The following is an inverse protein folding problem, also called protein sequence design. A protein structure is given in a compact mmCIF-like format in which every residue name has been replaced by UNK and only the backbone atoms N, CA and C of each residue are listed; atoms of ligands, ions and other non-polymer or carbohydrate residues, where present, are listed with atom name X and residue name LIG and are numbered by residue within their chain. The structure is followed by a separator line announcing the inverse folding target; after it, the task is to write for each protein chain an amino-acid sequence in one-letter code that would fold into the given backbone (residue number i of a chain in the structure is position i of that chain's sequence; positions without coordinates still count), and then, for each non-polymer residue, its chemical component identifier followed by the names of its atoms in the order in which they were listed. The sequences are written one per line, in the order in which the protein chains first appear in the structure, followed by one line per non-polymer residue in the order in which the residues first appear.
data_IF_546417936448
#
_entry.id   IF_546417936448
#
_cell.length_a   1.000
_cell.length_b   1.000
_cell.length_c   1.000
_cell.angle_alpha   90.00
_cell.angle_beta   90.00
_cell.angle_gamma   90.00
#
_symmetry.space_group_name_H-M   'P 1'
#
loop_
_entity.id
_entity.type
_entity.pdbx_description
1 polymer ?
#
# COMPACT_ATOMS: atom_id res chain seq x y z
N UNK A 1 0.59 -19.13 24.02
CA UNK A 1 0.43 -18.01 24.33
C UNK A 1 -0.85 -17.53 24.49
N UNK A 2 -0.87 -17.11 25.95
CA UNK A 2 -2.09 -16.76 26.73
C UNK A 2 -2.98 -15.53 26.28
N UNK A 3 -3.70 -15.74 25.37
CA UNK A 3 -4.83 -14.93 24.40
C UNK A 3 -5.99 -14.60 24.95
N UNK A 4 -5.42 -12.93 25.02
CA UNK A 4 -6.66 -12.20 25.93
C UNK A 4 -7.92 -12.23 24.61
N UNK A 5 -9.18 -11.87 25.65
CA UNK A 5 -10.15 -11.10 24.83
C UNK A 5 -10.25 -10.00 24.59
N UNK A 6 -11.11 -9.54 23.69
CA UNK A 6 -11.37 -8.07 23.31
C UNK A 6 -10.89 -7.36 24.18
N UNK A 7 -12.08 -7.62 25.33
CA UNK A 7 -12.54 -6.72 26.74
C UNK A 7 -11.19 -6.71 27.49
N UNK A 8 -10.40 -7.24 27.15
CA UNK A 8 -9.03 -7.34 28.81
C UNK A 8 -8.21 -6.46 28.02
N UNK A 9 -8.25 -5.88 26.66
CA UNK A 9 -7.41 -4.59 26.19
C UNK A 9 -7.15 -3.35 26.69
N UNK A 10 -6.74 -2.13 26.95
CA UNK A 10 -6.65 -1.14 27.54
C UNK A 10 -7.10 -0.45 26.62
N UNK A 11 -7.80 0.83 26.63
CA UNK A 11 -8.03 1.56 25.00
C UNK A 11 -6.92 2.02 24.00
N UNK A 12 -6.86 1.92 22.87
CA UNK A 12 -5.70 1.82 22.11
C UNK A 12 -5.64 3.42 21.57
N UNK A 13 -4.54 3.68 21.83
CA UNK A 13 -3.34 4.81 21.64
C UNK A 13 -3.52 4.91 19.84
N UNK A 14 -4.93 5.53 19.32
CA UNK A 14 -4.88 5.90 18.36
C UNK A 14 -4.13 6.44 17.25
N UNK A 15 -3.33 7.85 17.99
CA UNK A 15 -2.22 7.67 17.36
C UNK A 15 -0.89 7.29 16.97
N UNK A 16 -0.70 6.46 18.04
CA UNK A 16 0.28 5.36 18.15
C UNK A 16 0.34 4.78 16.78
N UNK A 17 2.35 4.69 16.39
CA UNK A 17 2.49 4.82 15.03
C UNK A 17 2.29 3.23 14.55
N UNK A 18 2.21 2.57 15.30
CA UNK A 18 2.10 0.74 15.26
C UNK A 18 0.31 0.67 14.81
N UNK A 19 -0.41 1.29 15.62
CA UNK A 19 -1.85 1.36 15.43
C UNK A 19 -2.26 1.75 14.22
N UNK A 20 -1.84 3.08 13.25
CA UNK A 20 -2.20 3.35 12.30
C UNK A 20 -1.57 2.66 10.85
N UNK A 21 -0.72 1.70 11.31
CA UNK A 21 0.01 1.01 10.41
C UNK A 21 -0.74 -0.11 10.19
N UNK A 22 -1.01 -0.72 11.00
CA UNK A 22 -2.10 -1.87 11.25
C UNK A 22 -3.43 -1.20 10.65
N UNK A 23 -4.45 -0.09 10.66
CA UNK A 23 -5.05 0.28 10.48
C UNK A 23 -5.16 0.16 8.78
N UNK A 24 -3.79 1.38 8.23
CA UNK A 24 -3.48 1.29 7.00
C UNK A 24 -3.59 -0.33 5.97
N UNK A 25 -2.66 -1.36 6.75
CA UNK A 25 -2.69 -2.77 6.15
C UNK A 25 -3.89 -3.22 6.04
N UNK A 26 -4.84 -3.24 7.11
CA UNK A 26 -6.21 -3.59 6.99
C UNK A 26 -7.19 -2.63 6.03
N UNK A 27 -6.75 -1.48 5.40
CA UNK A 27 -7.21 -0.81 4.63
C UNK A 27 -7.35 -1.68 3.47
N UNK A 28 -5.90 -1.48 3.12
CA UNK A 28 -5.24 -2.54 1.69
C UNK A 28 -5.76 -3.51 1.48
N UNK A 29 -6.03 -4.38 2.51
CA UNK A 29 -6.61 -5.55 2.55
C UNK A 29 -7.98 -5.52 1.82
N UNK A 30 -8.97 -4.55 2.71
CA UNK A 30 -10.40 -4.40 2.32
C UNK A 30 -10.59 -3.65 0.66
N UNK A 31 -9.26 -2.76 0.03
CA UNK A 31 -9.56 -2.21 -0.85
C UNK A 31 -8.95 -3.34 -2.38
N UNK A 32 -10.04 -4.33 -2.47
CA UNK A 32 -9.78 -5.70 -3.07
C UNK A 32 -9.57 -5.52 -4.77
N UNK A 33 -10.51 -3.69 -4.77
CA UNK A 33 -10.26 -3.57 -6.36
C UNK A 33 -9.28 -2.92 -6.32
N UNK A 34 -7.88 -2.43 -5.41
CA UNK A 34 -7.35 -1.43 -5.94
C UNK A 34 -7.67 -0.62 -6.28
N UNK A 35 -8.71 0.32 -5.86
CA UNK A 35 -9.25 1.77 -6.19
C UNK A 35 -8.55 2.86 -5.31
N UNK A 36 -7.98 2.18 -4.30
CA UNK A 36 -7.57 3.26 -3.04
C UNK A 36 -8.69 4.06 -2.82
N UNK A 37 -9.78 2.97 -2.50
CA UNK A 37 -11.10 3.66 -1.85
C UNK A 37 -12.18 2.42 -1.42
N UNK A 38 -12.41 2.49 0.37
CA UNK A 38 -13.60 1.09 0.25
C UNK A 38 -14.74 1.73 0.49
N UNK A 39 -15.94 1.20 0.02
CA UNK A 39 -17.04 1.65 0.54
C UNK A 39 -17.88 0.16 1.13
N UNK A 40 -19.04 -0.06 1.02
CA UNK A 40 -20.08 -0.80 1.67
C UNK A 40 -19.56 -1.88 0.71
N UNK A 41 -19.50 -2.03 -0.78
CA UNK A 41 -19.45 -2.84 -1.77
C UNK A 41 -17.94 -3.67 -1.57
N UNK A 42 -16.81 -3.28 -0.75
CA UNK A 42 -15.49 -3.70 -0.62
C UNK A 42 -15.99 -5.03 0.65
N UNK A 43 -17.54 -4.33 1.79
CA UNK A 43 -17.61 -4.66 2.41
C UNK A 43 -18.42 -6.36 2.37
N UNK A 44 -19.30 -6.15 1.11
CA UNK A 44 -20.17 -7.27 0.86
C UNK A 44 -19.36 -8.28 -0.02
N UNK A 45 -18.37 -7.62 -0.65
CA UNK A 45 -17.14 -8.26 -1.50
C UNK A 45 -16.54 -9.53 -0.54
N UNK A 46 -16.23 -8.61 0.46
CA UNK A 46 -15.62 -10.07 1.60
C UNK A 46 -16.81 -11.31 2.07
N UNK A 47 -18.25 -10.54 2.48
CA UNK A 47 -19.21 -11.52 2.59
C UNK A 47 -19.20 -12.47 1.57
N UNK A 48 -19.70 -12.03 0.59
CA UNK A 48 -19.50 -12.91 -0.75
C UNK A 48 -18.31 -13.91 -0.98
N UNK A 49 -17.02 -13.19 -0.93
CA UNK A 49 -15.69 -14.34 -0.98
C UNK A 49 -15.84 -15.33 0.17
N UNK A 50 -16.23 -15.17 1.54
CA UNK A 50 -16.35 -15.98 2.53
C UNK A 50 -17.61 -16.83 2.09
N UNK A 51 -18.94 -16.61 1.44
CA UNK A 51 -19.84 -17.57 1.38
C UNK A 51 -19.44 -18.35 0.39
N UNK A 52 -18.48 -17.81 -0.94
CA UNK A 52 -18.23 -18.99 -1.97
C UNK A 52 -17.30 -19.77 -1.21
N UNK A 53 -16.58 -19.75 -0.50
CA UNK A 53 -15.97 -20.83 0.60
C UNK A 53 -16.43 -21.86 1.06
N UNK A 54 -17.38 -21.34 1.54
CA UNK A 54 -18.55 -21.98 2.83
C UNK A 54 -19.84 -23.11 1.70
N UNK A 55 -19.91 -23.37 0.93
CA UNK A 55 -21.59 -23.43 -0.04
C UNK A 55 -22.06 -24.62 1.06
N UNK A 56 -21.41 -25.43 1.50
CA UNK A 56 -22.44 -26.20 2.70
C UNK A 56 -22.49 -25.52 4.35
N UNK A 57 -22.16 -24.67 4.42
CA UNK A 57 -22.88 -24.00 5.82
C UNK A 57 -23.94 -23.75 5.33
N UNK A 58 -24.58 -23.30 6.87
CA UNK A 58 -26.39 -23.45 6.90
C UNK A 58 -26.64 -21.99 6.36
N UNK A 59 -27.54 -21.60 5.29
CA UNK A 59 -28.06 -20.32 4.95
C UNK A 59 -27.96 -19.28 6.26
N UNK A 60 -28.14 -19.51 7.15
CA UNK A 60 -28.61 -18.91 8.74
C UNK A 60 -27.11 -18.31 9.02
N UNK A 61 -25.93 -18.69 8.63
CA UNK A 61 -24.83 -18.17 9.18
C UNK A 61 -23.92 -17.20 7.78
N UNK A 62 -24.53 -17.59 6.62
CA UNK A 62 -24.94 -16.39 5.29
C UNK A 62 -25.33 -15.21 5.33
N UNK A 63 -26.55 -15.48 6.23
CA UNK A 63 -27.38 -13.91 6.76
C UNK A 63 -27.09 -13.03 7.75
N UNK A 64 -25.98 -14.31 8.74
CA UNK A 64 -25.43 -13.33 9.97
C UNK A 64 -23.94 -12.67 9.64
N UNK A 65 -23.48 -13.68 8.61
CA UNK A 65 -22.45 -12.41 8.36
C UNK A 65 -23.16 -11.54 7.34
N UNK A 66 -23.56 -11.40 6.36
CA UNK A 66 -23.90 -10.36 5.24
C UNK A 66 -24.18 -9.38 6.70
N UNK A 67 -25.32 -9.25 7.44
CA UNK A 67 -25.71 -8.47 8.49
C UNK A 67 -24.68 -7.50 9.62
N UNK A 68 -23.39 -8.57 9.86
CA UNK A 68 -22.44 -8.17 10.30
C UNK A 68 -21.70 -7.09 9.63
N UNK A 69 -21.47 -7.32 7.76
CA UNK A 69 -20.70 -6.66 7.22
C UNK A 69 -21.33 -5.23 7.16
N UNK A 70 -22.57 -5.61 6.79
CA UNK A 70 -23.47 -4.47 6.72
C UNK A 70 -23.81 -3.36 8.35
N UNK A 71 -24.01 -4.28 9.27
CA UNK A 71 -23.64 -3.28 10.33
C UNK A 71 -22.22 -3.03 10.86
N UNK A 72 -20.89 -3.58 10.08
CA UNK A 72 -19.79 -3.04 10.38
C UNK A 72 -19.74 -1.37 9.73
N UNK A 73 -20.17 -1.72 8.23
CA UNK A 73 -20.02 -0.40 7.59
C UNK A 73 -21.12 0.61 8.01
N UNK A 74 -22.33 0.68 7.98
CA UNK A 74 -23.42 1.43 8.42
C UNK A 74 -23.57 1.73 10.15
N UNK A 75 -23.30 0.83 10.59
CA UNK A 75 -23.60 0.98 12.45
C UNK A 75 -21.96 1.09 13.00
N UNK A 76 -20.62 1.16 12.81
CA UNK A 76 -19.55 1.29 13.49
C UNK A 76 -18.66 1.95 12.51
N UNK A 77 -18.37 1.79 11.73
CA UNK A 77 -17.14 2.67 10.90
C UNK A 77 -17.91 3.81 9.60
N UNK A 78 -18.50 4.11 8.97
CA UNK A 78 -18.95 4.66 8.63
C UNK A 78 -20.62 5.67 9.29
N UNK A 79 -20.23 6.61 10.25
CA UNK A 79 -21.02 6.57 10.75
C UNK A 79 -21.54 8.20 11.02
N UNK A 80 -20.78 8.83 9.90
CA UNK A 80 -20.82 10.53 9.93
C UNK A 80 -22.47 10.62 8.56
N UNK A 81 -23.54 11.51 8.96
CA UNK A 81 -24.09 12.15 8.68
C UNK A 81 -25.50 11.01 8.60
N UNK A 82 -26.62 11.23 7.24
CA UNK A 82 -27.53 10.27 7.61
C UNK A 82 -27.46 9.11 6.69
N UNK A 83 -27.87 7.79 7.69
CA UNK A 83 -27.79 6.29 7.12
C UNK A 83 -27.85 6.21 5.41
N UNK A 84 -29.17 6.81 5.15
CA UNK A 84 -29.71 6.46 3.53
C UNK A 84 -28.64 7.08 2.70
N UNK A 85 -27.45 8.31 3.24
CA UNK A 85 -26.77 8.73 2.06
C UNK A 85 -25.09 8.41 2.17
N UNK A 86 -25.20 7.17 3.20
CA UNK A 86 -23.68 6.30 3.33
C UNK A 86 -23.71 5.50 2.17
N UNK A 87 -24.44 4.44 1.73
CA UNK A 87 -24.32 3.87 0.72
C UNK A 87 -23.54 4.48 -0.46
N UNK A 88 -23.55 5.91 -0.71
CA UNK A 88 -22.79 6.24 -1.89
C UNK A 88 -21.22 7.22 -1.54
N UNK A 89 -21.34 6.94 0.14
CA UNK A 89 -19.80 7.43 0.74
C UNK A 89 -18.46 5.90 0.68
N UNK A 90 -17.74 6.49 -0.37
CA UNK A 90 -16.28 5.81 -0.16
C UNK A 90 -15.59 6.47 0.56
N UNK A 91 -14.15 5.90 1.48
CA UNK A 91 -13.64 6.29 2.48
C UNK A 91 -12.23 6.03 1.82
N UNK A 92 -10.99 7.05 1.25
CA UNK A 92 -10.00 6.67 0.82
C UNK A 92 -8.75 6.37 2.53
N UNK A 93 -8.24 5.79 2.42
CA UNK A 93 -7.03 5.58 3.43
C UNK A 93 -6.98 6.10 4.82
N UNK A 94 -6.98 7.62 4.19
CA UNK A 94 -6.53 8.57 5.41
C UNK A 94 -8.34 8.63 6.16
N UNK A 95 -9.27 8.75 5.72
CA UNK A 95 -10.47 8.94 6.28
C UNK A 95 -11.07 6.99 6.99
N UNK A 96 -10.39 6.53 6.71
CA UNK A 96 -10.97 5.21 6.84
C UNK A 96 -9.94 5.09 7.80
N UNK A 97 -8.59 5.27 8.09
CA UNK A 97 -8.44 5.25 9.69
C UNK A 97 -8.53 6.48 10.53
N UNK A 98 -9.37 7.23 9.84
CA UNK A 98 -9.49 7.89 11.17
C UNK A 98 -10.97 7.86 11.47
N UNK A 99 -12.00 7.24 10.76
CA UNK A 99 -13.22 6.43 11.35
C UNK A 99 -12.77 5.38 11.92
N UNK A 100 -11.76 4.86 12.05
CA UNK A 100 -11.51 3.69 12.59
C UNK A 100 -11.05 3.91 13.63
N UNK A 101 -10.80 5.42 13.98
CA UNK A 101 -9.66 5.80 15.10
C UNK A 101 -10.73 6.31 16.30
N UNK A 102 -11.98 6.95 15.50
CA UNK A 102 -13.49 7.31 16.10
C UNK A 102 -13.97 5.76 16.80
N UNK A 103 -14.08 4.53 16.24
CA UNK A 103 -14.75 3.89 16.81
C UNK A 103 -14.36 2.50 17.61
N UNK A 104 -12.82 2.38 17.54
CA UNK A 104 -12.29 1.14 17.85
C UNK A 104 -12.18 1.15 19.59
N UNK A 105 -12.56 2.00 20.01
CA UNK A 105 -12.70 2.03 21.25
C UNK A 105 -13.87 1.98 21.93
N UNK A 106 -14.79 2.02 21.57
CA UNK A 106 -16.27 2.16 21.26
C UNK A 106 -16.94 0.99 20.89
N UNK A 107 -18.21 1.33 19.83
CA UNK A 107 -18.73 0.01 19.20
C UNK A 107 -18.06 -1.01 18.51
N UNK A 108 -16.93 -0.79 17.79
CA UNK A 108 -15.96 -1.65 17.34
C UNK A 108 -15.49 -2.66 17.86
N UNK A 109 -14.91 -2.04 19.45
CA UNK A 109 -14.60 -2.95 20.90
C UNK A 109 -15.75 -4.03 21.37
N UNK A 110 -16.81 -3.20 21.96
CA UNK A 110 -18.08 -3.66 22.51
C UNK A 110 -18.64 -4.60 21.65
N UNK A 111 -18.76 -4.73 20.11
CA UNK A 111 -18.93 -5.84 19.20
C UNK A 111 -18.61 -6.15 18.67
N UNK A 112 -17.24 -6.47 19.04
CA UNK A 112 -16.34 -6.87 18.16
C UNK A 112 -16.65 -8.91 18.48
N UNK A 113 -16.84 -9.14 19.00
CA UNK A 113 -17.26 -10.69 19.04
C UNK A 113 -18.41 -11.31 18.27
N UNK A 114 -19.31 -10.13 18.17
CA UNK A 114 -20.87 -10.56 17.72
C UNK A 114 -20.85 -10.25 16.29
N UNK A 115 -19.96 -9.37 15.67
CA UNK A 115 -19.92 -8.55 14.76
C UNK A 115 -18.53 -9.35 13.61
N UNK A 116 -17.74 -9.60 14.28
CA UNK A 116 -16.32 -10.59 13.41
C UNK A 116 -16.35 -11.82 13.60
N UNK A 117 -15.83 -12.00 15.32
CA UNK A 117 -15.41 -13.03 14.99
C UNK A 117 -16.78 -14.20 15.03
N UNK A 118 -17.83 -14.20 15.72
CA UNK A 118 -18.79 -15.07 15.34
C UNK A 118 -19.04 -15.84 14.27
N UNK A 119 -19.79 -14.40 13.07
CA UNK A 119 -20.12 -14.95 11.64
C UNK A 119 -19.21 -15.27 11.16
N UNK A 120 -17.80 -15.46 11.38
CA UNK A 120 -16.63 -15.90 10.62
C UNK A 120 -16.03 -17.31 11.06
N UNK A 121 -15.82 -17.69 12.62
CA UNK A 121 -16.20 -19.23 13.21
C UNK A 121 -17.43 -19.81 12.95
N UNK A 122 -18.49 -19.17 13.48
CA UNK A 122 -19.33 -20.12 12.95
C UNK A 122 -19.45 -20.37 11.80
N UNK A 123 -19.40 -19.79 10.71
CA UNK A 123 -19.15 -20.23 9.05
C UNK A 123 -18.56 -21.20 8.97
N UNK A 124 -17.18 -21.17 9.25
CA UNK A 124 -16.16 -22.00 9.09
C UNK A 124 -16.44 -22.96 9.90
N UNK A 125 -17.09 -23.29 11.19
CA UNK A 125 -17.44 -24.45 12.22
C UNK A 125 -19.10 -25.37 11.84
N UNK A 126 -18.90 -25.80 10.89
CA UNK A 126 -20.21 -25.68 10.21
C UNK A 126 -20.51 -27.12 10.49
N UNK A 127 -19.74 -28.14 11.73
CA UNK A 127 -20.04 -29.50 11.85
C UNK A 127 -20.49 -29.06 13.47
N UNK A 128 -20.08 -27.80 13.56
CA UNK A 128 -20.44 -27.78 14.88
C UNK A 128 -19.21 -28.32 16.05
N UNK A 129 -18.31 -28.65 16.06
CA UNK A 129 -17.74 -29.54 16.83
C UNK A 129 -16.75 -28.61 17.89
N UNK A 130 -17.12 -27.03 17.40
CA UNK A 130 -15.99 -26.30 17.71
C UNK A 130 -15.13 -25.53 18.05
N UNK A 131 -14.18 -26.25 16.63
CA UNK A 131 -12.85 -26.34 15.86
C UNK A 131 -12.95 -25.74 14.58
N UNK A 132 -12.00 -24.68 14.64
CA UNK A 132 -12.49 -24.35 12.90
C UNK A 132 -10.70 -25.09 12.19
N UNK A 133 -11.40 -25.83 11.59
CA UNK A 133 -9.81 -26.56 10.75
C UNK A 133 -8.81 -26.17 10.19
N UNK A 134 -7.95 -26.54 9.87
CA UNK A 134 -6.57 -26.26 8.80
C UNK A 134 -6.92 -25.41 7.50
N UNK A 135 -8.00 -25.81 7.00
CA UNK A 135 -8.38 -26.13 5.76
C UNK A 135 -9.28 -24.70 6.00
N UNK A 136 -10.31 -24.79 6.79
CA UNK A 136 -11.58 -23.63 7.09
C UNK A 136 -10.38 -22.37 7.51
N UNK A 137 -9.53 -22.24 8.73
CA UNK A 137 -9.08 -20.67 8.31
C UNK A 137 -8.84 -20.40 7.43
N UNK A 138 -7.85 -21.12 6.45
CA UNK A 138 -7.25 -21.08 5.46
C UNK A 138 -7.78 -20.16 4.24
N UNK A 139 -9.73 -20.65 4.41
CA UNK A 139 -10.47 -19.70 3.31
C UNK A 139 -11.18 -18.66 4.28
N UNK A 140 -11.42 -18.35 5.30
CA UNK A 140 -11.34 -17.43 5.83
C UNK A 140 -10.46 -16.71 5.77
N UNK A 141 -9.34 -17.05 5.97
CA UNK A 141 -8.10 -15.79 5.92
C UNK A 141 -8.39 -15.68 3.81
N UNK A 142 -8.17 -16.41 2.81
CA UNK A 142 -8.09 -15.97 1.94
C UNK A 142 -9.32 -15.07 1.31
N UNK A 143 -10.35 -15.08 1.85
CA UNK A 143 -11.81 -14.52 1.66
C UNK A 143 -11.18 -13.55 1.68
N UNK A 144 -10.71 -13.03 2.95
CA UNK A 144 -10.27 -11.60 3.26
C UNK A 144 -9.28 -11.10 2.88
N UNK A 145 -9.03 -11.58 1.78
CA UNK A 145 -7.56 -11.36 0.73
C UNK A 145 -6.27 -12.25 1.24
N UNK A 146 -6.15 -12.81 2.19
CA UNK A 146 -4.83 -13.43 2.50
C UNK A 146 -4.40 -14.08 1.51
N UNK A 147 -3.81 -14.84 1.87
CA UNK A 147 -2.38 -16.15 1.26
C UNK A 147 -2.77 -17.41 1.94
N UNK A 148 -2.48 -18.40 1.53
CA UNK A 148 -2.29 -19.75 1.82
C UNK A 148 -0.92 -20.11 3.20
N UNK A 149 0.38 -19.51 2.66
CA UNK A 149 1.25 -19.79 3.65
C UNK A 149 1.05 -18.71 5.22
N UNK A 150 0.18 -17.41 4.99
CA UNK A 150 -0.24 -16.56 6.28
C UNK A 150 -1.38 -17.59 7.19
N UNK A 151 -2.27 -17.98 6.13
CA UNK A 151 -3.63 -18.70 7.11
C UNK A 151 -2.58 -20.24 7.64
N UNK A 152 -2.10 -20.76 7.04
CA UNK A 152 -1.15 -21.80 7.70
C UNK A 152 -0.07 -21.36 8.80
N UNK A 153 0.80 -20.08 8.75
CA UNK A 153 1.28 -19.64 9.37
C UNK A 153 0.43 -19.63 11.35
N UNK A 154 -0.74 -18.65 10.40
CA UNK A 154 -1.71 -18.50 11.81
C UNK A 154 -2.32 -19.60 12.56
N UNK A 155 -2.35 -21.01 11.56
CA UNK A 155 -3.33 -21.77 12.33
C UNK A 155 -1.80 -22.78 12.96
N UNK A 156 -1.30 -22.65 12.67
CA UNK A 156 0.28 -23.34 13.76
C UNK A 156 0.04 -22.48 14.55
N UNK A 157 0.63 -21.36 14.88
CA UNK A 157 0.45 -20.54 15.88
C UNK A 157 -0.68 -20.33 16.79
N UNK A 158 -2.00 -20.61 16.70
CA UNK A 158 -3.06 -20.88 17.30
C UNK A 158 -3.33 -22.34 18.20
N UNK A 159 -2.96 -23.40 17.28
CA UNK A 159 -3.41 -24.67 17.00
C UNK A 159 -2.45 -25.18 18.67
N UNK A 160 -1.08 -24.39 18.42
CA UNK A 160 -0.27 -25.04 19.59
C UNK A 160 0.31 -26.37 19.84
N UNK A 161 0.23 -26.84 18.34
CA UNK A 161 0.34 -28.58 18.27
C UNK A 161 -0.90 -29.30 18.97
N UNK A 162 -1.37 -29.16 19.23
CA UNK A 162 -3.07 -30.28 19.58
C UNK A 162 -3.54 -30.86 18.40
N UNK A 163 -3.66 -30.30 17.79
CA UNK A 163 -4.24 -31.06 16.38
C UNK A 163 -5.49 -31.18 16.65
N UNK A 164 -6.30 -30.28 16.87
CA UNK A 164 -7.68 -30.49 17.31
C UNK A 164 -8.55 -29.36 16.94
N UNK A 165 -7.48 -27.92 16.26
CA UNK A 165 -8.19 -27.31 15.21
C UNK A 165 -8.27 -26.26 16.15
N UNK A 166 -8.63 -24.65 16.06
CA UNK A 166 -8.47 -23.29 16.42
C UNK A 166 -9.82 -23.31 17.07
N UNK A 167 -10.25 -23.33 18.60
CA UNK A 167 -10.92 -22.67 19.14
C UNK A 167 -11.69 -21.38 18.96
N UNK A 168 -12.76 -20.54 19.03
CA UNK A 168 -13.37 -19.07 18.88
C UNK A 168 -12.88 -18.24 19.88
N UNK A 169 -12.12 -18.54 21.13
CA UNK A 169 -11.33 -17.68 21.75
C UNK A 169 -10.32 -17.54 21.49
N UNK A 170 -9.09 -18.90 20.96
CA UNK A 170 -7.68 -18.32 20.31
C UNK A 170 -8.07 -17.81 18.89
N UNK A 171 -9.34 -18.16 18.44
CA UNK A 171 -9.66 -16.88 16.72
C UNK A 171 -9.90 -15.42 17.13
N UNK A 172 -10.47 -15.15 18.59
CA UNK A 172 -10.80 -13.85 19.11
C UNK A 172 -9.58 -13.35 19.28
N UNK A 173 -8.37 -14.09 20.09
CA UNK A 173 -7.86 -12.98 21.03
C UNK A 173 -6.57 -13.18 19.78
N UNK A 174 -6.05 -13.66 18.35
CA UNK A 174 -5.34 -13.30 17.98
C UNK A 174 -5.84 -12.02 16.94
N UNK A 175 -7.02 -11.74 16.67
CA UNK A 175 -7.70 -10.80 16.50
C UNK A 175 -8.14 -9.64 17.10
N UNK A 176 -8.12 -9.47 18.76
CA UNK A 176 -8.07 -9.15 19.20
C UNK A 176 -7.00 -8.24 19.20
N UNK A 177 -5.99 -9.35 19.53
CA UNK A 177 -4.76 -8.72 19.70
C UNK A 177 -4.03 -7.38 18.66
N UNK A 178 -4.33 -8.09 17.33
CA UNK A 178 -3.93 -7.48 16.40
C UNK A 178 -4.73 -6.02 16.51
N UNK A 179 -6.11 -5.77 16.92
CA UNK A 179 -6.67 -4.67 16.75
C UNK A 179 -6.50 -3.65 17.99
N UNK A 180 -6.31 -4.29 19.16
CA UNK A 180 -6.00 -3.66 20.16
C UNK A 180 -4.91 -3.70 21.01
N UNK A 181 -4.17 -4.27 20.63
CA UNK A 181 -2.57 -4.27 21.23
C UNK A 181 -1.22 -3.41 19.84
N UNK A 182 -1.33 -2.63 20.72
CA UNK A 182 -0.72 -1.02 19.91
C UNK A 182 0.89 -1.51 20.41
N UNK A 183 1.02 -2.51 21.04
CA UNK A 183 2.40 -2.90 21.48
C UNK A 183 2.88 -4.13 20.62
N UNK A 184 2.07 -4.99 19.65
CA UNK A 184 2.43 -5.98 18.82
C UNK A 184 3.34 -6.33 18.02
N UNK A 185 4.18 -7.39 18.16
CA UNK A 185 5.13 -7.67 17.55
C UNK A 185 5.40 -8.96 16.75
N UNK A 186 5.88 -9.45 16.36
CA UNK A 186 6.34 -11.01 15.61
C UNK A 186 5.09 -11.11 14.72
N UNK A 187 4.71 -12.33 14.36
CA UNK A 187 4.36 -12.88 13.19
C UNK A 187 2.53 -12.28 13.35
N UNK A 188 2.13 -12.25 14.99
CA UNK A 188 0.53 -12.04 15.03
C UNK A 188 0.77 -10.67 14.63
N UNK A 189 1.55 -9.34 14.52
CA UNK A 189 1.73 -8.07 13.60
C UNK A 189 1.54 -8.07 12.10
N UNK A 190 1.67 -9.15 12.01
CA UNK A 190 1.47 -9.48 10.39
C UNK A 190 0.16 -10.61 9.79
N UNK A 191 -0.54 -10.27 10.41
CA UNK A 191 -2.02 -11.13 10.27
C UNK A 191 -2.59 -10.55 9.03
N UNK A 192 -2.61 -9.24 9.04
CA UNK A 192 -3.24 -9.03 7.67
C UNK A 192 -2.21 -8.70 7.05
N UNK A 193 -0.77 -9.10 6.88
CA UNK A 193 0.20 -9.07 5.92
C UNK A 193 1.31 -8.42 6.46
N UNK A 194 2.27 -7.66 5.66
CA UNK A 194 3.33 -6.98 6.30
C UNK A 194 2.58 -5.70 6.47
N UNK A 195 3.05 -5.20 7.59
CA UNK A 195 2.52 -3.73 8.01
C UNK A 195 2.93 -2.50 7.28
N UNK A 196 2.51 -2.12 6.94
CA UNK A 196 2.77 -0.77 6.23
C UNK A 196 3.63 0.00 6.71
N UNK A 197 4.97 0.50 6.44
CA UNK A 197 6.08 1.15 7.01
C UNK A 197 6.50 3.27 6.80
N UNK A 198 5.55 3.01 5.54
CA UNK A 198 6.33 4.49 4.45
C UNK A 198 5.00 5.56 5.19
N UNK A 199 5.53 6.60 5.43
CA UNK A 199 4.51 7.89 5.82
C UNK A 199 3.76 8.41 4.47
N UNK A 200 2.61 8.22 4.47
CA UNK A 200 1.65 8.52 3.28
C UNK A 200 1.71 10.36 3.69
N UNK A 201 1.43 10.72 1.78
CA UNK A 201 1.61 11.88 1.65
C UNK A 201 1.12 12.70 2.08
N UNK A 202 0.05 12.43 3.34
CA UNK A 202 -0.90 13.47 3.82
C UNK A 202 0.07 13.55 5.26
N UNK A 203 0.69 12.42 5.88
CA UNK A 203 1.49 12.67 7.14
C UNK A 203 2.87 13.26 7.03
N UNK A 204 2.95 14.29 5.62
CA UNK A 204 3.98 15.00 5.73
C UNK A 204 3.76 16.75 5.53
N UNK A 205 4.20 17.62 6.30
CA UNK A 205 3.76 19.02 6.10
C UNK A 205 3.88 19.72 5.26
N UNK A 206 3.19 20.25 4.95
CA UNK A 206 3.11 21.48 3.85
C UNK A 206 4.66 21.67 3.08
N UNK A 207 5.04 21.46 1.90
CA UNK A 207 6.04 21.57 1.46
C UNK A 207 6.82 22.98 1.08
N UNK A 208 8.05 24.03 1.42
CA UNK A 208 8.11 24.99 1.05
C UNK A 208 8.32 25.26 -0.18
N UNK A 209 9.00 24.21 -0.87
CA UNK A 209 9.39 23.79 -2.49
C UNK A 209 10.76 25.00 -2.48
N UNK A 210 11.86 24.90 -1.18
CA UNK A 210 12.87 25.73 -1.14
C UNK A 210 13.75 25.15 -2.00
N UNK A 211 15.05 25.95 -2.02
CA UNK A 211 15.99 25.36 -3.09
C UNK A 211 16.72 23.79 -3.28
N UNK A 212 16.65 22.93 -1.89
CA UNK A 212 16.75 21.62 -1.83
C UNK A 212 15.82 21.04 -2.86
N UNK A 213 14.45 20.78 -2.53
CA UNK A 213 13.35 20.18 -3.10
C UNK A 213 13.47 20.73 -5.26
N UNK A 214 13.27 22.14 -5.12
CA UNK A 214 13.77 22.76 -6.59
C UNK A 214 15.05 21.39 -7.26
N UNK A 215 16.04 21.51 -6.44
CA UNK A 215 17.08 20.42 -7.13
C UNK A 215 17.26 19.52 -6.95
N UNK A 216 16.05 18.72 -6.69
CA UNK A 216 15.66 17.38 -6.83
C UNK A 216 14.78 17.15 -7.88
N UNK A 217 13.82 18.13 -7.89
CA UNK A 217 12.47 18.07 -9.31
C UNK A 217 13.83 18.21 -10.10
N UNK A 218 14.53 19.18 -10.57
CA UNK A 218 15.01 19.75 -11.82
C UNK A 218 16.23 18.55 -12.06
N UNK A 219 17.11 17.64 -11.10
CA UNK A 219 17.41 16.39 -11.09
C UNK A 219 16.45 15.47 -11.99
N UNK A 220 15.54 15.46 -10.93
CA UNK A 220 14.07 14.68 -11.70
C UNK A 220 14.10 14.97 -13.28
N UNK A 221 13.81 15.79 -13.47
CA UNK A 221 13.78 16.30 -14.79
C UNK A 221 14.69 15.92 -15.82
N UNK A 222 15.89 16.56 -15.90
CA UNK A 222 16.77 16.18 -16.28
C UNK A 222 17.39 14.64 -16.58
N UNK A 223 16.92 13.81 -15.67
CA UNK A 223 16.73 12.03 -16.30
C UNK A 223 15.99 11.38 -16.56
N UNK A 224 14.80 12.29 -16.92
CA UNK A 224 13.39 12.25 -17.71
C UNK A 224 13.96 12.19 -18.65
N UNK A 225 14.48 13.63 -19.22
CA UNK A 225 15.04 14.35 -20.26
C UNK A 225 15.91 13.38 -20.97
N UNK A 226 16.02 12.35 -21.81
CA UNK A 226 16.71 10.80 -22.39
C UNK A 226 17.22 11.89 -23.40
N UNK A 227 16.42 12.89 -24.25
CA UNK A 227 17.15 13.67 -25.32
C UNK A 227 18.09 14.81 -25.23
N UNK A 228 17.74 14.96 -23.78
CA UNK A 228 18.26 16.54 -23.83
C UNK A 228 18.16 17.64 -24.34
N UNK A 229 16.65 17.57 -24.60
CA UNK A 229 15.63 18.35 -25.18
C UNK A 229 15.40 19.49 -24.88
N UNK A 230 15.39 19.69 -23.48
CA UNK A 230 14.65 20.42 -22.24
C UNK A 230 12.94 20.78 -22.16
N UNK A 231 12.93 19.32 -22.71
CA UNK A 231 11.09 19.34 -23.17
C UNK A 231 10.70 17.42 -23.07
N UNK A 232 9.96 16.82 -21.72
CA UNK A 232 9.02 16.04 -21.64
C UNK A 232 8.17 15.87 -22.82
N UNK A 233 7.91 14.28 -23.28
CA UNK A 233 7.39 14.01 -24.06
C UNK A 233 6.96 12.48 -23.95
N UNK A 234 5.96 11.99 -24.11
CA UNK A 234 5.10 10.21 -23.85
C UNK A 234 6.71 9.35 -24.49
N UNK A 235 7.51 9.75 -25.47
CA UNK A 235 8.04 9.61 -26.43
C UNK A 235 9.60 8.93 -25.22
N UNK A 236 9.85 9.81 -24.74
CA UNK A 236 10.81 9.77 -23.30
C UNK A 236 10.55 8.53 -22.11
N UNK A 237 9.14 8.57 -21.83
CA UNK A 237 8.61 7.18 -20.95
C UNK A 237 8.35 5.89 -21.33
N UNK A 238 8.44 5.89 -23.17
CA UNK A 238 8.41 5.26 -24.17
C UNK A 238 9.89 4.61 -24.17
N UNK A 239 10.91 5.40 -24.17
CA UNK A 239 12.09 5.22 -24.40
C UNK A 239 12.63 4.05 -22.91
N UNK A 240 12.49 5.12 -22.00
CA UNK A 240 12.22 4.39 -20.53
C UNK A 240 11.94 2.91 -20.54
N UNK A 241 10.84 2.81 -20.88
CA UNK A 241 9.98 1.37 -20.70
C UNK A 241 10.99 0.76 -21.98
N UNK A 242 11.03 0.66 -23.05
CA UNK A 242 11.89 0.32 -23.93
C UNK A 242 13.29 -0.66 -23.10
N UNK A 243 13.82 0.51 -22.49
CA UNK A 243 15.11 0.40 -21.89
C UNK A 243 15.11 -0.92 -20.56
N UNK A 244 14.09 -0.39 -20.05
CA UNK A 244 13.68 -1.87 -19.20
C UNK A 244 13.55 -3.08 -19.41
N UNK A 245 12.49 -2.85 -20.47
CA UNK A 245 12.13 -4.16 -21.12
C UNK A 245 13.37 -5.00 -21.77
N UNK A 246 14.03 -3.85 -22.09
CA UNK A 246 15.56 -4.97 -23.14
C UNK A 246 16.30 -5.38 -22.28
N UNK A 247 16.80 -4.19 -21.30
CA UNK A 247 17.90 -4.70 -19.66
C UNK A 247 17.66 -5.42 -19.16
N UNK A 248 16.26 -6.27 -18.96
CA UNK A 248 15.59 -7.48 -18.16
C UNK A 248 15.50 -8.51 -18.98
N UNK A 249 15.69 -8.43 -20.52
CA UNK A 249 15.08 -9.71 -21.20
C UNK A 249 13.94 -10.43 -21.31
N UNK A 250 12.94 -9.09 -21.10
CA UNK A 250 11.42 -9.74 -20.29
C UNK A 250 11.17 -9.85 -22.35
N UNK A 251 10.49 -11.08 -21.42
CA UNK A 251 9.43 -11.72 -22.81
C UNK A 251 8.10 -10.49 -22.90
N UNK A 252 7.69 -10.64 -24.07
CA UNK A 252 6.62 -9.42 -24.90
C UNK A 252 5.93 -9.20 -23.95
N UNK A 253 4.65 -9.97 -23.27
CA UNK A 253 3.78 -9.77 -22.29
C UNK A 253 3.97 -8.82 -21.24
N UNK A 254 5.32 -8.97 -20.35
CA UNK A 254 5.86 -8.16 -19.50
C UNK A 254 6.33 -6.88 -19.79
N UNK A 255 7.28 -7.29 -21.00
CA UNK A 255 7.54 -5.61 -21.62
C UNK A 255 6.29 -4.62 -21.89
N UNK A 256 4.93 -5.36 -22.32
CA UNK A 256 3.82 -5.07 -22.86
C UNK A 256 3.11 -4.33 -21.70
N UNK A 257 3.29 -4.87 -19.99
CA UNK A 257 3.07 -4.67 -19.04
C UNK A 257 4.02 -3.28 -18.58
N UNK A 258 5.19 -3.60 -18.68
CA UNK A 258 6.38 -2.06 -18.37
C UNK A 258 5.68 -0.80 -19.37
N UNK A 259 5.58 -1.27 -20.66
CA UNK A 259 4.84 0.07 -21.56
C UNK A 259 3.76 0.74 -20.94
N UNK A 260 2.52 -0.26 -20.63
CA UNK A 260 1.30 0.40 -20.04
C UNK A 260 1.57 0.88 -18.78
N UNK A 261 2.43 0.60 -17.78
CA UNK A 261 3.03 0.97 -16.92
C UNK A 261 3.74 2.95 -17.13
N UNK A 262 4.61 2.65 -18.10
CA UNK A 262 4.83 3.98 -18.32
C UNK A 262 3.99 4.84 -19.16
N UNK A 263 3.31 4.15 -19.93
CA UNK A 263 2.14 5.19 -20.62
C UNK A 263 1.81 6.18 -19.21
N UNK A 264 1.04 5.02 -18.43
CA UNK A 264 0.00 5.43 -17.34
C UNK A 264 0.76 6.22 -16.43
N UNK A 265 2.15 6.19 -16.04
CA UNK A 265 2.96 7.17 -15.38
C UNK A 265 3.00 8.37 -16.72
N UNK A 266 2.88 8.61 -17.62
CA UNK A 266 2.57 9.67 -18.38
C UNK A 266 1.11 10.49 -19.00
N UNK A 267 0.45 10.15 -18.91
CA UNK A 267 -1.23 10.50 -19.27
C UNK A 267 -1.36 10.84 -17.54
N UNK A 268 -1.13 10.69 -16.76
CA UNK A 268 -2.26 10.58 -15.09
C UNK A 268 -1.14 11.34 -14.40
N UNK A 269 0.22 11.66 -14.44
CA UNK A 269 0.93 12.46 -13.70
C UNK A 269 2.04 13.62 -14.19
N UNK A 270 2.16 13.05 -15.69
CA UNK A 270 2.91 14.52 -16.01
C UNK A 270 2.34 15.16 -17.23
N UNK A 271 1.72 14.53 -17.92
CA UNK A 271 0.74 14.91 -19.30
C UNK A 271 -0.38 15.81 -19.02
N UNK A 272 -0.67 15.61 -17.45
CA UNK A 272 -2.16 17.03 -16.73
C UNK A 272 -2.16 17.43 -16.27
N UNK A 273 -2.30 18.73 -16.43
CA UNK A 273 -2.27 19.79 -14.95
C UNK A 273 -3.44 19.66 -13.79
N UNK A 274 -3.75 20.46 -13.23
CA UNK A 274 -4.93 20.40 -12.10
C UNK A 274 -6.00 20.91 -12.48
N UNK A 275 -6.13 21.40 -13.66
CA UNK A 275 -7.51 21.96 -14.45
C UNK A 275 -7.68 20.85 -15.28
N UNK A 276 -6.89 19.53 -15.59
CA UNK A 276 -7.25 18.92 -16.74
C UNK A 276 -6.52 18.33 -18.41
N UNK A 277 -6.19 19.77 -17.98
CA UNK A 277 -5.57 20.34 -19.28
C UNK A 277 -4.37 18.98 -20.15
N UNK A 278 -4.28 18.73 -21.16
CA UNK A 278 -3.40 17.60 -21.17
C UNK A 278 -2.01 18.18 -22.33
N UNK A 279 -1.03 18.07 -21.86
CA UNK A 279 0.08 18.54 -22.60
C UNK A 279 0.30 17.84 -23.40
N UNK A 280 1.15 17.82 -25.03
CA UNK A 280 2.02 16.99 -25.57
C UNK A 280 3.34 17.21 -25.28
N UNK A 281 3.80 18.17 -24.97
CA UNK A 281 5.20 18.25 -24.06
C UNK A 281 5.09 19.38 -22.79
N UNK A 282 6.17 18.68 -22.34
CA UNK A 282 6.68 19.50 -20.91
C UNK A 282 7.96 19.97 -20.70
N UNK A 283 8.13 21.39 -20.50
CA UNK A 283 9.11 22.36 -20.13
C UNK A 283 9.74 21.93 -18.10
N UNK A 284 10.89 22.14 -18.45
CA UNK A 284 11.09 22.54 -16.85
C UNK A 284 10.64 22.99 -16.13
N UNK A 285 10.02 24.65 -16.17
CA UNK A 285 9.46 25.27 -15.26
C UNK A 285 8.16 24.83 -15.17
N UNK A 286 7.31 24.04 -16.49
CA UNK A 286 6.44 23.82 -16.42
C UNK A 286 5.76 22.56 -15.26
N UNK A 287 6.95 21.31 -15.73
CA UNK A 287 7.32 20.44 -14.89
C UNK A 287 7.23 20.70 -13.60
N UNK A 288 7.89 21.51 -12.92
CA UNK A 288 8.20 22.35 -11.80
C UNK A 288 6.52 22.80 -10.55
N UNK A 289 6.49 23.68 -11.63
CA UNK A 289 4.87 24.19 -11.24
C UNK A 289 3.80 22.97 -11.34
N UNK A 290 3.74 22.55 -12.28
CA UNK A 290 2.36 21.37 -12.02
C UNK A 290 3.00 20.52 -10.68
N UNK A 291 4.35 19.95 -10.59
CA UNK A 291 4.48 19.23 -9.29
C UNK A 291 4.48 19.96 -7.98
N UNK A 292 4.62 20.98 -7.61
CA UNK A 292 4.27 22.10 -6.73
C UNK A 292 2.62 22.18 -6.14
N UNK A 293 1.72 22.12 -7.36
CA UNK A 293 0.42 22.32 -7.49
C UNK A 293 -0.25 20.73 -6.56
N UNK A 294 0.90 20.16 -6.94
CA UNK A 294 0.17 18.56 -7.13
C UNK A 294 0.41 17.81 -5.70
N UNK A 295 1.92 18.59 -4.92
CA UNK A 295 1.99 18.41 -3.72
C UNK A 295 1.38 19.38 -2.58
N UNK A 296 1.06 19.93 -2.74
CA UNK A 296 0.57 20.79 -1.61
C UNK A 296 -1.05 21.31 -2.21
N UNK A 297 -1.93 20.18 -2.79
CA UNK A 297 -2.46 20.78 -3.66
C UNK A 297 -3.75 19.17 -3.16
N UNK A 298 -4.68 19.26 -3.74
CA UNK A 298 -6.03 18.18 -3.36
C UNK A 298 -5.18 16.72 -4.11
N UNK A 299 -4.21 16.73 -4.94
CA UNK A 299 -4.03 15.70 -5.93
C UNK A 299 -2.61 14.81 -5.12
N UNK A 300 -2.28 15.55 -3.52
CA UNK A 300 -1.45 15.18 -2.88
C UNK A 300 -0.87 14.11 -2.82
N UNK A 301 -2.17 13.07 -2.83
CA UNK A 301 -2.45 11.39 -2.46
C UNK A 301 -1.89 10.79 -3.74
N UNK A 302 -1.80 11.56 -4.73
CA UNK A 302 -1.20 10.70 -6.30
C UNK A 302 0.32 10.58 -6.42
N UNK A 303 0.82 10.92 -5.33
CA UNK A 303 2.56 11.08 -5.09
C UNK A 303 2.57 9.95 -4.75
N UNK A 304 2.08 8.75 -3.95
CA UNK A 304 2.62 7.46 -3.63
C UNK A 304 2.10 6.43 -4.45
N UNK A 305 0.67 6.86 -4.96
CA UNK A 305 -0.11 5.53 -6.21
C UNK A 305 1.03 6.31 -7.30
N UNK A 306 1.53 6.97 -7.55
CA UNK A 306 2.28 6.93 -8.73
C UNK A 306 3.69 6.42 -8.39
N UNK A 307 4.97 6.51 -7.46
CA UNK A 307 5.38 6.10 -6.68
C UNK A 307 4.75 4.56 -6.90
N UNK A 308 3.65 3.74 -6.43
CA UNK A 308 3.74 2.34 -7.02
C UNK A 308 3.51 1.81 -8.14
N UNK A 309 3.30 2.50 -9.21
CA UNK A 309 3.08 2.20 -10.51
C UNK A 309 4.55 2.01 -11.37
N UNK A 310 5.35 3.09 -10.88
CA UNK A 310 7.02 3.19 -10.89
C UNK A 310 7.61 1.69 -10.46
N UNK A 311 7.04 1.28 -8.86
CA UNK A 311 7.47 0.08 -8.41
C UNK A 311 7.53 -1.20 -8.92
N UNK A 312 5.97 -1.24 -9.84
CA UNK A 312 5.46 -2.16 -10.47
C UNK A 312 6.17 -1.97 -11.79
N UNK A 313 6.68 -1.58 -12.56
CA UNK A 313 7.09 -1.15 -13.94
C UNK A 313 8.46 -1.70 -13.34
N UNK A 314 9.24 -1.55 -12.59
CA UNK A 314 10.61 -2.51 -12.07
C UNK A 314 10.59 -3.63 -11.66
N UNK A 315 9.59 -4.19 -10.63
CA UNK A 315 9.61 -5.03 -10.19
C UNK A 315 9.18 -5.55 -11.20
N UNK A 316 9.78 -6.58 -11.84
CA UNK A 316 9.43 -7.38 -13.42
C UNK A 316 9.61 -8.63 -13.18
N UNK A 317 9.97 -9.44 -12.10
CA UNK A 317 10.12 -10.52 -11.82
C UNK A 317 8.64 -11.28 -10.96
N UNK A 318 8.09 -10.48 -10.59
CA UNK A 318 6.79 -10.87 -9.46
C UNK A 318 6.54 -11.45 -8.27
N UNK A 319 8.12 -10.94 -7.74
CA UNK A 319 8.51 -11.40 -6.54
C UNK A 319 7.50 -10.55 -5.23
N UNK A 320 7.32 -9.22 -5.41
CA UNK A 320 7.11 -8.70 -4.88
C UNK A 320 8.34 -7.71 -3.88
N UNK A 321 9.14 -8.13 -4.41
CA UNK A 321 10.53 -7.29 -4.37
C UNK A 321 11.68 -6.68 -5.28
N UNK A 322 12.17 -5.00 -5.30
CA UNK A 322 13.17 -5.35 -6.18
C UNK A 322 14.10 -5.92 -6.07
N UNK A 323 15.13 -6.71 -6.93
CA UNK A 323 16.65 -7.04 -6.69
C UNK A 323 17.49 -5.93 -7.33
N UNK A 324 18.50 -6.01 -6.53
CA UNK A 324 19.88 -4.88 -6.92
C UNK A 324 20.32 -4.54 -9.04
N UNK A 325 19.87 -5.70 -9.52
CA UNK A 325 19.86 -6.42 -11.23
C UNK A 325 18.35 -5.27 -11.30
N UNK A 326 17.31 -5.80 -10.97
CA UNK A 326 16.20 -4.51 -11.43
C UNK A 326 16.66 -3.17 -11.06
N UNK A 327 17.10 -2.86 -9.88
CA UNK A 327 17.04 -1.50 -9.69
C UNK A 327 18.32 -0.97 -10.58
N UNK A 328 19.39 -1.05 -10.52
CA UNK A 328 20.34 -0.93 -11.52
C UNK A 328 19.94 -0.91 -12.85
N UNK A 329 19.35 -1.69 -13.70
CA UNK A 329 18.62 -1.22 -14.88
C UNK A 329 17.60 -0.27 -14.84
N UNK A 330 17.04 0.70 -14.04
CA UNK A 330 16.02 1.06 -13.53
C UNK A 330 17.17 2.78 -13.60
N UNK A 331 17.94 2.34 -12.73
CA UNK A 331 19.00 3.64 -12.22
C UNK A 331 19.95 3.90 -13.57
N UNK A 332 20.00 2.80 -14.11
CA UNK A 332 20.77 2.95 -15.79
C UNK A 332 19.98 3.66 -17.34
N UNK A 333 18.72 3.09 -17.18
CA UNK A 333 17.40 3.72 -17.80
C UNK A 333 17.69 5.49 -17.70
N UNK A 334 17.60 5.91 -16.45
CA UNK A 334 17.85 7.27 -15.96
C UNK A 334 19.26 7.93 -15.68
N UNK A 335 20.34 7.09 -17.00
CA UNK A 335 21.61 7.13 -16.64
C UNK A 335 22.29 8.13 -15.37
N UNK A 336 21.80 7.16 -14.44
CA UNK A 336 22.75 6.95 -13.20
C UNK A 336 23.51 5.94 -13.28
N UNK A 337 24.90 6.17 -12.72
CA UNK A 337 25.96 5.98 -12.36
C UNK A 337 26.04 4.34 -11.92
N UNK A 338 26.65 3.19 -11.93
CA UNK A 338 26.87 2.43 -11.41
C UNK A 338 27.13 2.63 -9.96
N UNK A 339 28.05 2.94 -9.87
CA UNK A 339 28.70 3.34 -8.10
C UNK A 339 27.49 3.74 -7.38
N UNK A 340 26.57 4.91 -7.61
CA UNK A 340 25.59 5.74 -7.33
C UNK A 340 24.31 4.68 -7.00
N UNK A 341 24.44 4.20 -8.20
CA UNK A 341 22.72 3.26 -7.93
C UNK A 341 23.05 2.30 -7.01
N UNK A 342 24.37 1.55 -6.62
CA UNK A 342 24.27 0.44 -5.79
C UNK A 342 24.77 1.38 -4.56
N UNK A 343 24.74 2.34 -4.13
CA UNK A 343 25.07 3.11 -3.01
C UNK A 343 23.68 3.68 -2.53
N UNK A 344 22.99 3.90 -3.22
CA UNK A 344 21.49 4.15 -3.32
C UNK A 344 20.91 2.88 -3.07
N UNK A 345 21.09 2.00 -3.48
CA UNK A 345 20.06 0.38 -3.01
C UNK A 345 20.51 -0.09 -1.68
N UNK A 346 21.69 0.50 -1.51
CA UNK A 346 22.10 0.11 0.27
C UNK A 346 21.32 0.92 1.04
N UNK A 347 21.26 2.10 0.48
CA UNK A 347 20.47 3.44 1.42
C UNK A 347 18.66 2.99 1.43
N UNK A 348 18.14 2.42 0.63
CA UNK A 348 16.99 1.71 0.26
C UNK A 348 16.47 0.81 1.22
N UNK A 349 17.42 -0.55 0.98
CA UNK A 349 17.55 -1.64 1.34
C UNK A 349 17.99 -1.31 3.35
N UNK A 350 17.29 -1.17 3.97
CA UNK A 350 17.17 -0.45 5.06
C UNK A 350 17.04 -1.75 6.85
N UNK A 351 16.49 -2.52 5.83
CA UNK A 351 16.58 -4.07 6.84
C UNK A 351 17.80 -5.06 6.10
N UNK A 352 18.42 -4.89 5.30
CA UNK A 352 19.68 -5.43 4.57
C UNK A 352 19.59 -6.87 4.43
N UNK A 353 18.22 -7.15 3.73
CA UNK A 353 17.97 -8.64 3.09
C UNK A 353 18.27 -8.76 1.49
N UNK A 354 19.11 -7.84 0.78
CA UNK A 354 19.43 -7.67 -0.22
C UNK A 354 18.72 -7.09 -1.30
N UNK A 355 17.33 -7.01 -0.89
CA UNK A 355 16.15 -6.76 -1.78
C UNK A 355 15.58 -5.70 -1.50
N UNK A 356 14.60 -4.88 -2.59
CA UNK A 356 13.90 -3.49 -1.70
C UNK A 356 12.47 -4.00 -1.89
N UNK A 357 11.83 -3.91 -0.58
CA UNK A 357 10.22 -4.28 -0.55
C UNK A 357 9.72 -2.89 -1.13
N UNK A 358 8.30 -3.26 -1.45
CA UNK A 358 7.45 -1.86 -1.80
C UNK A 358 7.57 -0.65 -0.62
N UNK A 359 7.53 -0.82 0.52
CA UNK A 359 7.38 -0.40 1.86
C UNK A 359 9.04 1.16 1.99
N UNK A 360 9.95 0.32 1.63
CA UNK A 360 11.49 1.07 1.05
C UNK A 360 11.63 2.08 0.55
N UNK A 361 10.80 1.23 -0.77
CA UNK A 361 10.93 1.96 -2.06
C UNK A 361 10.08 3.39 -1.87
N UNK A 362 9.28 2.89 -1.22
CA UNK A 362 7.77 4.16 -1.25
C UNK A 362 8.41 5.05 -0.02
N UNK A 363 8.54 5.07 1.17
CA UNK A 363 9.41 5.86 2.10
C UNK A 363 10.38 6.69 1.17
N UNK A 364 11.34 5.83 0.42
CA UNK A 364 12.64 7.23 -0.43
C UNK A 364 11.87 7.81 -1.53
N UNK A 365 10.46 7.44 -2.10
CA UNK A 365 10.01 8.15 -3.00
C UNK A 365 8.74 9.34 -2.35
N UNK A 366 8.18 8.94 -1.36
CA UNK A 366 7.39 10.31 -0.56
C UNK A 366 8.72 11.05 0.12
N UNK A 367 9.80 10.80 0.76
CA UNK A 367 10.53 11.47 1.06
C UNK A 367 11.06 12.24 -0.08
N UNK A 368 11.82 11.71 -1.32
CA UNK A 368 11.84 12.57 -2.45
C UNK A 368 11.37 13.39 -2.36
N UNK A 369 10.04 13.58 -3.12
CA UNK A 369 9.02 14.23 -3.59
C UNK A 369 8.42 15.48 -2.22
N UNK A 370 8.20 14.74 -0.89
CA UNK A 370 8.13 15.96 0.22
C UNK A 370 8.51 16.12 1.57
N UNK A 371 10.24 15.61 1.55
CA UNK A 371 10.82 15.80 2.60
C UNK A 371 11.46 16.91 2.13
N UNK A 372 12.06 18.36 2.95
CA UNK A 372 12.68 19.51 2.87
C UNK A 372 14.13 19.30 3.60
N UNK A 373 14.63 17.85 3.82
CA UNK A 373 16.05 17.95 4.94
C UNK A 373 17.02 17.85 3.44
N UNK A 374 17.98 18.73 3.88
CA UNK A 374 19.10 18.53 3.08
C UNK A 374 20.15 17.79 3.34
N UNK A 375 20.15 16.74 4.66
CA UNK A 375 20.90 15.96 5.04
C UNK A 375 20.32 14.48 4.89
N UNK A 376 19.14 14.53 4.22
CA UNK A 376 18.10 13.42 3.55
C UNK A 376 18.53 12.36 3.21
N UNK A 377 18.90 11.22 3.33
CA UNK A 377 19.55 10.19 2.26
C UNK A 377 18.88 9.82 0.65
N UNK A 378 17.86 10.37 1.12
CA UNK A 378 16.80 10.11 -0.24
C UNK A 378 16.56 11.28 -1.41
N UNK A 379 17.63 12.50 -0.84
CA UNK A 379 17.64 13.17 -2.12
C UNK A 379 18.01 13.13 -3.23
N UNK A 380 19.06 11.87 -3.33
CA UNK A 380 19.74 11.11 -4.31
C UNK A 380 19.19 10.25 -4.84
N UNK A 381 17.30 10.02 -4.69
CA UNK A 381 16.57 8.77 -5.05
C UNK A 381 16.82 8.57 -6.67
N UNK A 382 16.65 9.68 -7.31
CA UNK A 382 17.45 9.88 -9.03
C UNK A 382 18.88 10.12 -9.43
N UNK A 383 19.91 9.92 -8.41
CA UNK A 383 21.07 10.18 -8.40
C UNK A 383 21.62 11.15 -7.43
N UNK A 384 22.76 11.59 -7.80
CA UNK A 384 23.35 12.61 -7.42
C UNK A 384 22.38 14.39 -7.71
N UNK A 385 21.94 15.33 -7.07
CA UNK A 385 21.59 16.40 -7.40
C UNK A 385 22.20 17.11 -8.57
N UNK A 386 21.67 17.68 -9.39
CA UNK A 386 22.62 18.02 -10.73
C UNK A 386 22.39 19.64 -10.28
N UNK A 387 23.46 20.53 -9.53
CA UNK A 387 23.36 21.99 -8.80
C UNK A 387 23.93 23.11 -10.16
N UNK A 388 23.77 22.16 -11.39
CA UNK A 388 24.60 23.30 -12.41
C UNK A 388 23.56 23.17 -13.95
N UNK A 389 23.39 24.41 -14.59
CA UNK A 389 23.18 24.69 -15.74
C UNK A 389 24.53 23.47 -16.50
N UNK A 390 24.80 22.73 -16.78
CA UNK A 390 25.57 22.07 -17.89
C UNK A 390 25.67 22.56 -19.19
N UNK A 391 25.98 23.84 -19.33
CA UNK A 391 26.59 24.11 -20.23
C UNK A 391 28.18 24.20 -20.20
N UNK A 392 28.50 22.50 -20.80
CA UNK A 392 30.31 21.89 -20.77
C UNK A 392 30.19 20.71 -20.49
N UNK A 393 29.75 19.86 -21.41
CA UNK A 393 29.99 18.25 -21.84
C UNK A 393 29.63 17.76 -23.33
N UNK A 394 29.91 19.37 -24.23
CA UNK A 394 30.14 18.51 -25.86
C UNK A 394 31.62 19.53 -26.37
N UNK A 395 32.71 18.53 -25.29
CA UNK A 395 34.05 18.94 -25.77
C UNK A 395 34.69 18.06 -25.61
N UNK A 396 34.86 17.08 -25.96
CA UNK A 396 35.90 15.81 -25.83
C UNK A 396 35.61 14.60 -26.33
#
# INVERSE_FOLDING_TARGET
MEMKCAADYPEVDVNAPTWIRKMRTVFRRFDSRGRGAVGIDEFLDIATNVLSEFPKSENYFGDQLVQAMIHLWYGVICTDGPEHQRTGIVMHESDFVTAMGKCINGLFKTEFVQNIVSPLFDMADGDKDGFMQQNEMSQVIVAFGGNQKEAELLFRILDAGTKKGVTKGQFEGILAEYFFDVGIKGKTAKLFGALINYKRPEDYPEVECGPVWEGKMRTMFRRLDLHGSGKLRCHDFIQIGRALAQRNHLPKHKADNVMRAMLDIWVHYFSVDKDGAHFTELMEKDFIHNLRSMINGEFRHAIDQFGWTFFKAVEVEGTGFISMAEYRNLQEAWRVGRAEAEGMFKVLDTDKDGKISSDEYLSAWCEYFLGEDPASPYKTFFGPVISQHSRNSLAE
#
